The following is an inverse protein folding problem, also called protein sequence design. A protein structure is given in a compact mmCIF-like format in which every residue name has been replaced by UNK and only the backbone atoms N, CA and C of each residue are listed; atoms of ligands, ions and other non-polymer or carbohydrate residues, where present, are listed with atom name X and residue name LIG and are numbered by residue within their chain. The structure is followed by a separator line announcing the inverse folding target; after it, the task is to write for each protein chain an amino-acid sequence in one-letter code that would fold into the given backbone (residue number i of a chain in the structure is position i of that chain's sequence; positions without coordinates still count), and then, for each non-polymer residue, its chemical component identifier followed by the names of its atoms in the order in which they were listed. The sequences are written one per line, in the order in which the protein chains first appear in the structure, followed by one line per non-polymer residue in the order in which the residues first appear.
data_IF_302486636013
#
_entry.id   IF_302486636013
#
_cell.length_a   1.000
_cell.length_b   1.000
_cell.length_c   1.000
_cell.angle_alpha   90.00
_cell.angle_beta   90.00
_cell.angle_gamma   90.00
#
_symmetry.space_group_name_H-M   'P 1'
#
loop_
_entity.id
_entity.type
_entity.pdbx_description
1 polymer ?
#
# COMPACT_ATOMS: atom_id res chain seq x y z
N UNK A 1 -2.90 6.60 22.99
CA UNK A 1 -3.36 5.28 22.84
C UNK A 1 -2.43 4.08 22.32
N UNK A 2 -2.84 2.75 22.51
CA UNK A 2 -2.38 2.28 21.46
C UNK A 2 -2.71 2.11 19.84
N UNK A 3 -1.66 2.05 18.93
CA UNK A 3 -1.43 2.37 17.64
C UNK A 3 -2.32 3.95 17.21
N UNK A 4 -2.35 4.67 18.27
CA UNK A 4 -2.71 5.84 17.75
C UNK A 4 -1.31 6.66 16.83
N UNK A 5 -1.85 7.34 16.33
CA UNK A 5 -0.77 8.29 15.33
C UNK A 5 -0.25 9.46 15.57
N UNK A 6 0.88 10.25 16.05
CA UNK A 6 0.98 11.29 16.43
C UNK A 6 1.92 11.95 15.36
N UNK A 7 1.83 13.20 14.79
CA UNK A 7 2.60 14.33 14.77
C UNK A 7 3.48 14.99 15.14
N UNK A 8 4.42 15.26 14.36
CA UNK A 8 5.33 16.37 14.68
C UNK A 8 5.57 17.22 13.21
N UNK A 9 5.01 18.67 13.69
CA UNK A 9 6.14 19.53 12.41
C UNK A 9 7.18 19.80 12.67
N UNK A 10 8.03 19.56 11.70
CA UNK A 10 9.35 19.48 11.86
C UNK A 10 9.82 21.37 11.22
N UNK A 11 10.92 21.80 11.75
CA UNK A 11 11.53 23.10 11.27
C UNK A 11 11.31 23.84 10.10
N UNK A 12 11.25 22.79 8.71
CA UNK A 12 11.40 23.12 7.55
C UNK A 12 9.37 22.67 7.60
N UNK A 13 8.62 22.46 8.17
CA UNK A 13 7.19 22.36 7.86
C UNK A 13 7.00 21.01 7.45
N UNK A 14 7.83 20.23 7.29
CA UNK A 14 7.50 18.59 6.65
C UNK A 14 6.57 17.92 8.48
N UNK A 15 5.95 17.61 7.96
CA UNK A 15 5.22 16.59 8.95
C UNK A 15 6.05 15.25 8.97
N UNK A 16 6.26 14.79 10.22
CA UNK A 16 6.57 13.47 10.71
C UNK A 16 5.41 12.72 11.47
N UNK A 17 4.88 11.46 11.56
CA UNK A 17 4.15 11.23 11.88
C UNK A 17 4.82 9.53 12.53
N UNK A 18 4.11 9.74 13.60
CA UNK A 18 4.64 8.45 14.45
C UNK A 18 3.67 8.18 15.09
N UNK A 19 3.66 6.30 15.38
CA UNK A 19 3.12 5.74 16.00
C UNK A 19 3.42 4.86 16.69
N UNK A 20 2.21 4.60 18.42
CA UNK A 20 2.49 4.24 19.21
C UNK A 20 2.09 3.11 19.52
N UNK A 21 3.51 2.35 20.22
CA UNK A 21 3.67 1.06 19.99
C UNK A 21 3.31 0.72 21.35
N UNK A 22 3.86 1.63 22.46
CA UNK A 22 3.47 1.10 23.80
C UNK A 22 3.30 1.89 25.34
N UNK A 23 2.50 1.99 25.95
CA UNK A 23 2.68 3.19 26.98
C UNK A 23 4.08 2.22 28.04
N UNK A 24 5.16 3.19 28.28
CA UNK A 24 5.52 2.67 29.45
C UNK A 24 5.87 3.05 30.60
N UNK A 25 4.80 4.15 31.19
CA UNK A 25 4.52 4.48 32.32
C UNK A 25 4.99 6.05 32.05
N UNK A 26 4.48 6.24 33.49
CA UNK A 26 4.92 8.23 33.80
C UNK A 26 4.94 9.22 32.33
N UNK A 27 3.34 8.83 32.52
CA UNK A 27 3.03 9.74 31.14
C UNK A 27 3.11 9.66 29.69
N UNK A 28 4.17 9.09 29.39
CA UNK A 28 5.30 8.75 28.28
C UNK A 28 5.02 7.14 27.44
N UNK A 29 5.01 7.09 26.18
CA UNK A 29 4.57 6.75 25.29
C UNK A 29 5.85 6.63 24.60
N UNK A 30 5.82 4.89 23.85
CA UNK A 30 7.24 4.89 23.27
C UNK A 30 6.34 4.16 21.88
N UNK A 31 6.61 5.60 20.70
CA UNK A 31 6.85 4.92 19.42
C UNK A 31 7.41 4.68 18.33
N UNK A 32 7.16 4.36 17.12
CA UNK A 32 7.60 4.45 15.90
C UNK A 32 7.91 5.57 15.34
N UNK A 33 8.48 5.83 14.16
CA UNK A 33 9.04 6.61 13.71
C UNK A 33 8.56 6.24 11.80
N UNK A 34 7.74 6.70 10.96
CA UNK A 34 6.83 6.55 9.75
C UNK A 34 8.03 6.79 9.11
N UNK A 35 9.16 7.81 9.28
CA UNK A 35 10.57 8.84 8.09
C UNK A 35 11.34 8.95 9.01
N UNK A 36 12.66 9.05 8.64
CA UNK A 36 13.87 9.64 9.53
C UNK A 36 13.75 10.56 10.58
N UNK A 37 13.96 10.24 11.56
CA UNK A 37 13.86 11.41 12.97
C UNK A 37 15.34 12.18 13.24
N UNK A 38 15.70 12.25 11.88
CA UNK A 38 17.10 13.07 11.68
C UNK A 38 16.20 14.56 12.65
N UNK A 39 17.58 15.32 13.09
CA UNK A 39 17.21 16.77 13.11
C UNK A 39 15.99 16.96 14.73
N UNK A 40 15.68 15.98 15.08
CA UNK A 40 14.53 15.93 16.09
C UNK A 40 15.66 16.24 17.62
N UNK A 41 15.08 17.04 18.52
CA UNK A 41 15.72 17.09 19.51
C UNK A 41 14.54 17.14 20.45
N UNK A 42 14.62 16.70 22.19
CA UNK A 42 13.39 17.15 23.16
C UNK A 42 13.37 18.37 22.72
N UNK A 43 11.84 18.41 23.21
CA UNK A 43 10.80 19.67 23.68
C UNK A 43 10.02 20.11 22.28
N UNK A 44 10.13 19.02 21.20
CA UNK A 44 9.25 19.31 20.61
C UNK A 44 7.92 18.73 20.91
N UNK A 45 6.93 19.86 20.62
CA UNK A 45 5.37 19.88 20.31
C UNK A 45 4.87 18.89 19.52
N UNK A 46 4.04 17.76 20.26
CA UNK A 46 3.79 16.79 19.54
C UNK A 46 2.59 16.51 19.84
N UNK A 47 1.46 16.79 18.49
CA UNK A 47 -0.36 16.25 18.27
C UNK A 47 -0.36 15.30 18.39
N UNK A 48 -1.36 14.59 19.25
CA UNK A 48 -1.99 13.36 19.18
C UNK A 48 -3.32 13.66 18.18
N UNK A 49 -3.47 12.38 16.80
CA UNK A 49 -4.71 12.82 16.26
C UNK A 49 -5.98 11.83 16.27
N UNK A 50 -5.85 11.21 18.00
CA UNK A 50 -6.83 10.78 18.59
C UNK A 50 -7.09 9.29 17.65
N UNK A 51 -6.87 9.03 16.70
CA UNK A 51 -6.89 7.72 15.49
C UNK A 51 -5.61 7.56 14.97
N UNK A 52 -5.86 5.96 14.60
CA UNK A 52 -4.42 5.29 14.02
C UNK A 52 -4.43 5.98 12.84
N UNK A 53 -3.06 5.71 12.31
CA UNK A 53 -2.74 5.67 10.71
C UNK A 53 -3.92 5.32 9.64
N UNK A 54 -4.74 6.33 8.81
CA UNK A 54 -5.45 6.10 7.81
C UNK A 54 -4.97 6.03 6.79
N UNK A 55 -5.46 4.85 5.99
CA UNK A 55 -5.52 5.10 4.38
C UNK A 55 -6.35 5.71 4.12
N UNK A 56 -6.44 6.22 2.57
CA UNK A 56 -7.46 6.79 1.62
C UNK A 56 -8.05 5.63 1.02
N UNK A 57 -9.82 5.93 1.39
CA UNK A 57 -10.41 4.31 0.45
C UNK A 57 -11.47 4.95 -0.46
N UNK A 58 -12.14 4.20 -0.89
CA UNK A 58 -13.28 4.46 -2.09
C UNK A 58 -12.53 4.27 -4.11
N UNK A 59 -13.24 4.79 -4.76
CA UNK A 59 -13.34 4.45 -5.94
C UNK A 59 -11.52 5.25 -6.50
N UNK A 60 -11.57 6.59 -5.77
CA UNK A 60 -10.34 7.54 -6.16
C UNK A 60 -9.04 7.12 -5.94
N UNK A 61 -8.87 5.53 -4.87
CA UNK A 61 -7.86 5.37 -4.98
C UNK A 61 -7.25 4.62 -6.25
N UNK A 62 -8.03 4.06 -6.73
CA UNK A 62 -7.83 3.55 -7.98
C UNK A 62 -6.62 3.97 -9.27
N UNK A 63 -5.60 3.06 -9.52
CA UNK A 63 -4.56 3.78 -9.90
C UNK A 63 -3.62 4.63 -9.34
N UNK A 64 -3.70 4.84 -7.78
CA UNK A 64 -3.10 5.95 -7.56
C UNK A 64 -1.28 5.09 -6.69
N UNK A 65 -0.93 5.54 -6.29
CA UNK A 65 0.44 5.53 -5.41
C UNK A 65 0.28 6.18 -4.01
N UNK A 66 0.58 5.43 -2.98
CA UNK A 66 0.39 5.83 -1.81
C UNK A 66 1.71 5.24 -0.82
N UNK A 67 2.52 6.72 0.20
CA UNK A 67 3.36 5.78 1.10
C UNK A 67 2.49 5.28 2.53
N UNK A 68 3.44 4.62 3.45
CA UNK A 68 2.87 3.86 4.57
C UNK A 68 1.78 4.82 5.37
N UNK A 69 1.93 6.15 5.37
CA UNK A 69 0.95 6.98 5.80
C UNK A 69 -0.27 7.40 4.90
N UNK A 70 -0.54 7.15 3.92
CA UNK A 70 -1.59 7.15 2.90
C UNK A 70 -1.51 8.41 2.22
N UNK A 71 -0.43 8.85 2.23
CA UNK A 71 -0.19 10.22 1.19
C UNK A 71 0.23 10.09 0.32
N UNK A 72 -0.22 10.69 -1.02
CA UNK A 72 -0.10 10.49 -2.30
C UNK A 72 1.56 10.68 -2.79
N UNK A 73 2.11 9.73 -3.56
CA UNK A 73 3.73 9.99 -4.00
C UNK A 73 3.67 9.66 -5.23
N UNK A 74 2.67 10.03 -5.94
CA UNK A 74 2.20 9.96 -7.76
C UNK A 74 2.45 11.20 -8.18
N UNK A 75 2.30 12.12 -7.40
CA UNK A 75 2.50 13.63 -7.85
C UNK A 75 0.93 14.29 -8.42
N UNK A 76 -0.15 13.36 -7.88
CA UNK A 76 -1.56 13.80 -8.50
C UNK A 76 -2.36 14.60 -7.11
N UNK A 77 -1.62 14.68 -6.21
CA UNK A 77 -1.83 15.36 -4.95
C UNK A 77 -2.56 14.66 -3.73
N UNK A 78 -2.60 14.69 -2.64
CA UNK A 78 -3.11 14.06 -1.50
C UNK A 78 -4.69 14.09 -1.90
N UNK A 79 -5.59 12.70 -1.53
CA UNK A 79 -6.31 11.75 -1.20
C UNK A 79 -7.19 12.07 0.10
N UNK A 80 -8.41 12.57 0.49
CA UNK A 80 -9.06 12.70 1.92
C UNK A 80 -8.77 11.19 2.75
N UNK A 81 -8.30 11.32 3.68
CA UNK A 81 -8.16 9.98 4.19
C UNK A 81 -8.47 10.17 5.71
N UNK A 82 -9.49 11.29 6.01
CA UNK A 82 -10.13 11.30 7.31
C UNK A 82 -11.63 11.10 7.45
N UNK A 83 -12.59 10.68 8.67
CA UNK A 83 -13.28 10.52 8.23
C UNK A 83 -14.13 9.26 7.79
N UNK A 84 -14.97 9.64 6.70
CA UNK A 84 -15.81 8.33 5.98
C UNK A 84 -14.39 8.17 4.78
N UNK A 85 -14.08 9.21 4.55
CA UNK A 85 -12.83 8.75 3.20
C UNK A 85 -11.51 8.06 3.90
N UNK A 86 -11.14 7.91 5.03
CA UNK A 86 -10.16 7.19 5.74
C UNK A 86 -10.47 5.66 6.05
N UNK A 87 -9.65 4.92 6.14
CA UNK A 87 -9.63 3.42 7.00
C UNK A 87 -8.53 3.16 7.62
N UNK A 88 -8.71 3.24 9.40
CA UNK A 88 -7.35 2.66 9.66
C UNK A 88 -6.74 0.91 9.11
N UNK A 89 -5.49 1.42 9.03
CA UNK A 89 -4.63 0.74 8.56
C UNK A 89 -4.97 -1.13 9.58
N UNK A 90 -4.96 -0.56 11.35
CA UNK A 90 -4.95 -1.22 12.10
C UNK A 90 -6.35 -1.81 12.34
N UNK A 91 -6.75 -3.08 12.03
CA UNK A 91 -8.19 -3.78 11.94
C UNK A 91 -8.18 -5.18 12.12
N UNK A 92 -8.69 -5.59 13.36
CA UNK A 92 -9.45 -7.13 13.83
C UNK A 92 -9.74 -7.65 12.72
N UNK A 93 -9.21 -9.03 12.06
CA UNK A 93 -9.28 -10.23 11.28
C UNK A 93 -10.90 -10.38 11.28
N UNK A 94 -11.51 -10.91 10.05
CA UNK A 94 -12.66 -11.03 10.13
C UNK A 94 -13.11 -12.63 11.06
N UNK A 95 -14.44 -12.19 11.82
CA UNK A 95 -14.76 -13.30 12.64
C UNK A 95 -14.81 -14.76 11.89
N UNK A 96 -15.00 -15.80 12.35
CA UNK A 96 -15.14 -16.94 11.97
C UNK A 96 -16.25 -16.86 11.43
N UNK A 97 -17.09 -16.87 11.99
CA UNK A 97 -18.38 -16.83 11.26
C UNK A 97 -18.68 -16.15 9.51
N UNK A 98 -17.71 -15.15 9.25
CA UNK A 98 -17.92 -14.28 8.39
C UNK A 98 -16.73 -14.67 7.39
N UNK A 99 -16.07 -16.24 7.81
CA UNK A 99 -15.07 -16.83 6.90
C UNK A 99 -16.29 -17.56 6.15
N UNK A 100 -16.19 -17.23 4.21
CA UNK A 100 -16.62 -18.54 3.57
C UNK A 100 -15.74 -19.74 3.60
N UNK A 101 -16.71 -21.30 3.30
CA UNK A 101 -16.53 -22.29 3.43
C UNK A 101 -15.94 -22.77 2.45
N UNK A 102 -16.37 -21.87 0.98
CA UNK A 102 -16.59 -22.11 -0.48
C UNK A 102 -14.88 -22.19 -1.00
N UNK A 103 -14.36 -23.32 -1.50
CA UNK A 103 -13.50 -23.45 -2.46
C UNK A 103 -13.93 -23.22 -3.89
N UNK A 104 -13.31 -21.86 -4.30
CA UNK A 104 -13.90 -21.18 -5.51
C UNK A 104 -12.21 -21.49 -6.61
N UNK A 105 -12.17 -21.96 -7.59
CA UNK A 105 -10.78 -21.98 -8.10
C UNK A 105 -10.79 -20.61 -9.04
N UNK A 106 -9.84 -20.12 -8.87
CA UNK A 106 -9.34 -18.81 -9.32
C UNK A 106 -8.50 -18.99 -10.89
N UNK A 107 -9.33 -18.94 -12.06
CA UNK A 107 -8.28 -19.03 -13.07
C UNK A 107 -7.30 -17.68 -13.65
N UNK A 108 -5.98 -18.01 -13.50
CA UNK A 108 -4.95 -17.12 -13.80
C UNK A 108 -4.69 -16.87 -15.48
N UNK A 109 -4.72 -17.97 -16.29
CA UNK A 109 -4.34 -17.85 -17.66
C UNK A 109 -3.22 -18.47 -17.52
N UNK A 110 -2.41 -18.57 -16.59
CA UNK A 110 -0.74 -19.20 -16.60
C UNK A 110 -0.89 -20.62 -16.30
N UNK A 111 -0.82 -21.42 -17.81
CA UNK A 111 -0.96 -22.91 -17.92
C UNK A 111 -0.37 -23.62 -16.39
N UNK A 112 0.61 -23.38 -16.34
CA UNK A 112 1.60 -24.32 -15.04
C UNK A 112 0.96 -24.25 -14.21
N UNK A 113 0.27 -23.10 -13.85
CA UNK A 113 -0.46 -22.90 -12.71
C UNK A 113 -1.80 -23.39 -12.47
N UNK A 114 -2.40 -23.05 -13.63
CA UNK A 114 -3.66 -23.62 -13.70
C UNK A 114 -3.88 -25.40 -13.54
N UNK A 115 -3.01 -25.61 -14.46
CA UNK A 115 -2.71 -27.08 -14.31
C UNK A 115 -2.12 -27.95 -13.22
N UNK A 116 -1.12 -27.52 -12.60
CA UNK A 116 -0.45 -27.92 -11.70
C UNK A 116 -0.97 -27.68 -10.09
N UNK A 117 -0.78 -26.56 -10.01
CA UNK A 117 -1.19 -25.56 -8.51
C UNK A 117 -2.12 -24.94 -8.65
N UNK A 118 -3.51 -24.60 -9.13
CA UNK A 118 -4.50 -24.13 -9.09
C UNK A 118 -4.48 -23.23 -8.13
N UNK A 119 -4.85 -22.06 -8.09
CA UNK A 119 -5.23 -20.85 -6.85
C UNK A 119 -6.22 -20.81 -6.85
N UNK A 120 -6.95 -20.57 -5.60
CA UNK A 120 -8.32 -21.09 -4.69
C UNK A 120 -8.46 -19.07 -4.43
N UNK A 121 -10.14 -18.52 -4.71
CA UNK A 121 -10.33 -17.33 -4.44
C UNK A 121 -10.40 -17.29 -3.19
N UNK A 122 -10.05 -16.01 -2.36
CA UNK A 122 -9.78 -15.80 -1.72
C UNK A 122 -8.90 -16.73 -0.81
N UNK A 123 -8.01 -17.62 -1.18
CA UNK A 123 -6.77 -18.09 -0.76
C UNK A 123 -5.46 -17.13 -0.10
N UNK A 124 -4.34 -17.93 0.11
CA UNK A 124 -3.23 -17.15 0.25
C UNK A 124 -2.07 -17.79 -0.51
N UNK A 125 -1.47 -17.19 -1.64
CA UNK A 125 -0.61 -17.88 -2.17
C UNK A 125 0.66 -17.37 -2.16
N UNK A 126 1.86 -18.30 -1.90
CA UNK A 126 3.25 -18.00 -1.67
C UNK A 126 4.00 -17.97 -2.86
N UNK A 127 4.83 -17.14 -3.26
CA UNK A 127 5.57 -16.92 -4.72
C UNK A 127 6.82 -17.49 -4.03
N UNK A 128 7.47 -18.66 -4.01
CA UNK A 128 8.86 -18.76 -3.56
C UNK A 128 9.91 -18.77 -4.68
N UNK A 129 11.21 -17.73 -4.26
CA UNK A 129 11.87 -17.94 -5.39
C UNK A 129 13.18 -17.00 -5.18
N UNK A 130 14.50 -17.55 -5.81
CA UNK A 130 15.60 -16.54 -5.69
C UNK A 130 15.40 -15.14 -6.25
N UNK A 131 16.70 -14.42 -6.39
CA UNK A 131 16.81 -13.17 -6.94
C UNK A 131 16.74 -13.61 -8.67
N UNK A 132 16.05 -13.10 -9.41
CA UNK A 132 15.96 -12.89 -11.27
C UNK A 132 15.21 -14.27 -11.83
N UNK A 133 14.74 -14.56 -10.69
CA UNK A 133 13.93 -16.05 -10.91
C UNK A 133 12.29 -15.73 -11.57
N UNK A 134 12.19 -14.27 -11.99
CA UNK A 134 10.88 -13.79 -12.89
C UNK A 134 9.49 -13.41 -11.80
N UNK A 135 10.11 -13.75 -10.42
CA UNK A 135 8.73 -13.31 -9.61
C UNK A 135 7.95 -12.30 -9.78
N UNK A 136 8.26 -11.13 -9.82
CA UNK A 136 7.90 -9.64 -10.37
C UNK A 136 7.18 -9.87 -11.52
N UNK A 137 7.59 -10.57 -12.82
CA UNK A 137 7.43 -11.00 -14.31
C UNK A 137 5.93 -11.78 -13.88
N UNK A 138 5.81 -12.49 -12.71
CA UNK A 138 4.44 -13.23 -12.44
C UNK A 138 3.35 -12.90 -11.87
N UNK A 139 3.82 -11.67 -11.25
CA UNK A 139 2.78 -11.05 -10.22
C UNK A 139 2.17 -9.95 -10.91
N UNK A 140 3.15 -9.53 -12.09
CA UNK A 140 2.63 -8.20 -13.13
C UNK A 140 1.76 -9.04 -14.20
N UNK A 141 1.79 -9.98 -14.57
CA UNK A 141 1.26 -11.13 -15.14
C UNK A 141 -0.33 -11.51 -14.84
N UNK A 142 -0.08 -11.64 -13.42
CA UNK A 142 -1.57 -11.89 -12.74
C UNK A 142 -2.08 -10.85 -12.64
N UNK A 143 -1.69 -9.43 -12.33
CA UNK A 143 -2.58 -8.85 -12.47
C UNK A 143 -3.20 -7.94 -13.48
N UNK A 144 -2.79 -8.14 -14.66
CA UNK A 144 -2.97 -7.95 -16.04
C UNK A 144 -3.99 -9.41 -16.70
N UNK A 145 -3.62 -10.63 -15.85
CA UNK A 145 -4.77 -11.39 -16.37
C UNK A 145 -6.06 -11.49 -15.50
N UNK A 146 -5.71 -10.95 -14.10
CA UNK A 146 -6.94 -10.47 -13.04
C UNK A 146 -7.53 -9.15 -13.42
N UNK A 147 -7.11 -8.22 -13.98
CA UNK A 147 -7.71 -7.03 -14.17
C UNK A 147 -8.37 -7.14 -15.91
N UNK A 148 -7.70 -7.93 -16.90
CA UNK A 148 -8.62 -8.17 -17.76
C UNK A 148 -9.61 -9.33 -18.12
N UNK A 149 -9.49 -10.51 -17.18
CA UNK A 149 -10.48 -11.60 -17.46
C UNK A 149 -11.45 -11.45 -16.51
N UNK A 150 -11.17 -10.82 -15.00
CA UNK A 150 -12.30 -10.98 -14.24
C UNK A 150 -12.98 -9.52 -13.77
N UNK A 151 -12.36 -8.06 -13.97
CA UNK A 151 -13.02 -7.22 -14.04
C UNK A 151 -12.93 -6.96 -12.36
N UNK A 152 -11.32 -7.87 -12.02
CA UNK A 152 -11.55 -8.06 -10.24
C UNK A 152 -10.34 -6.61 -10.02
N UNK A 153 -10.22 -5.84 -9.06
CA UNK A 153 -9.35 -4.96 -8.83
C UNK A 153 -7.91 -6.01 -7.99
N UNK A 154 -7.09 -4.94 -8.42
CA UNK A 154 -5.81 -5.53 -7.78
C UNK A 154 -5.08 -4.06 -7.02
N UNK A 155 -4.48 -5.03 -5.80
CA UNK A 155 -3.47 -3.47 -4.87
C UNK A 155 -2.34 -4.30 -4.76
N UNK A 156 -1.33 -3.71 -5.27
CA UNK A 156 -0.40 -3.69 -4.35
C UNK A 156 0.83 -3.17 -4.00
N UNK A 157 1.35 -3.95 -2.97
CA UNK A 157 1.74 -3.51 -1.68
C UNK A 157 3.59 -3.89 -1.69
N UNK A 158 4.61 -2.80 -2.06
CA UNK A 158 5.74 -2.80 -2.40
C UNK A 158 6.63 -3.08 -0.68
N UNK A 159 6.79 -3.84 0.02
CA UNK A 159 6.98 -3.86 1.21
C UNK A 159 9.07 -4.69 1.57
N UNK A 160 9.42 -3.37 1.10
CA UNK A 160 11.05 -3.94 1.33
C UNK A 160 11.78 -3.97 0.01
N UNK A 161 10.63 -3.94 -1.03
CA UNK A 161 11.28 -3.98 -2.77
C UNK A 161 12.19 -2.65 -2.68
N UNK A 162 13.36 -3.14 -3.67
CA UNK A 162 13.59 -1.70 -4.31
C UNK A 162 12.84 -0.81 -5.03
N UNK A 163 13.18 0.63 -5.14
CA UNK A 163 12.73 1.68 -5.41
C UNK A 163 12.55 1.27 -6.83
N UNK A 164 13.59 0.50 -7.44
CA UNK A 164 13.66 0.93 -9.28
C UNK A 164 12.65 -0.28 -9.31
N UNK A 165 12.65 -1.50 -8.56
CA UNK A 165 11.51 -2.61 -9.14
C UNK A 165 10.17 -2.20 -8.90
N UNK A 166 10.13 -1.05 -7.70
CA UNK A 166 8.66 -0.63 -8.04
C UNK A 166 8.43 0.45 -9.18
N UNK A 167 9.38 1.12 -9.16
CA UNK A 167 8.66 2.09 -10.68
C UNK A 167 8.90 1.36 -12.09
N UNK A 168 9.49 0.49 -12.17
CA UNK A 168 9.36 -0.37 -13.38
C UNK A 168 8.36 -1.08 -13.39
N UNK A 169 7.71 -1.83 -12.23
CA UNK A 169 6.15 -1.75 -12.20
C UNK A 169 4.99 -0.75 -12.12
N UNK A 170 5.41 0.19 -11.51
CA UNK A 170 4.20 1.12 -12.40
C UNK A 170 5.04 1.64 -13.55
N UNK A 171 5.92 2.03 -14.24
CA UNK A 171 5.79 1.81 -15.74
C UNK A 171 5.31 1.29 -16.79
N UNK A 172 5.27 -0.65 -16.41
CA UNK A 172 4.69 -1.52 -16.99
C UNK A 172 3.02 -1.33 -16.77
N UNK A 173 2.50 -0.95 -15.69
CA UNK A 173 1.25 -0.91 -15.27
C UNK A 173 0.66 0.62 -16.57
N UNK A 174 1.60 1.03 -16.38
CA UNK A 174 0.82 2.10 -17.76
C UNK A 174 1.18 1.66 -18.89
N UNK A 175 1.80 1.69 -19.21
CA UNK A 175 2.61 0.90 -21.04
C UNK A 175 0.95 -0.44 -20.96
N UNK A 176 1.04 -1.08 -19.63
CA UNK A 176 0.17 -2.29 -20.15
C UNK A 176 -1.67 -1.74 -20.13
N UNK A 177 -1.84 -0.20 -20.03
CA UNK A 177 -3.30 0.04 -20.01
C UNK A 177 -4.20 0.62 -18.42
N UNK A 178 -3.31 -0.50 -17.80
CA UNK A 178 -4.02 -1.48 -16.47
C UNK A 178 -4.35 -0.07 -15.32
N UNK A 179 -3.27 1.18 -15.19
CA UNK A 179 -3.53 2.60 -14.80
C UNK A 179 -3.49 3.50 -15.58
N UNK A 180 -3.83 4.52 -15.42
CA UNK A 180 -4.31 5.43 -16.79
C UNK A 180 -4.05 6.85 -15.28
N UNK A 181 -3.19 7.28 -15.72
CA UNK A 181 -2.89 8.82 -15.01
C UNK A 181 -3.09 10.06 -15.65
N UNK A 182 -3.64 9.68 -16.82
CA UNK A 182 -4.09 10.53 -18.18
C UNK A 182 -2.58 11.29 -19.25
N UNK A 183 -2.80 11.74 -19.93
CA UNK A 183 -2.08 12.08 -21.26
C UNK A 183 -0.87 13.10 -20.64
N UNK A 184 -1.14 13.36 -20.00
CA UNK A 184 0.09 14.82 -19.51
C UNK A 184 0.87 14.13 -18.62
N UNK A 185 0.48 13.16 -17.88
CA UNK A 185 1.47 12.44 -16.46
C UNK A 185 2.43 11.55 -17.46
N UNK A 186 1.71 10.86 -18.55
CA UNK A 186 2.69 10.08 -19.65
C UNK A 186 3.53 10.77 -20.43
N UNK A 187 3.39 12.09 -20.58
CA UNK A 187 4.06 13.13 -21.25
C UNK A 187 5.61 13.92 -20.24
N UNK A 188 4.82 14.11 -19.20
CA UNK A 188 6.02 14.37 -17.85
C UNK A 188 7.12 13.07 -17.90
N UNK A 189 6.37 11.80 -17.69
CA UNK A 189 7.42 10.08 -17.37
C UNK A 189 8.41 10.44 -18.58
N UNK A 190 7.75 10.45 -19.53
CA UNK A 190 8.75 10.37 -21.41
C UNK A 190 9.64 11.34 -21.06
N UNK A 191 9.81 12.57 -20.32
CA UNK A 191 10.71 13.69 -20.50
C UNK A 191 11.44 13.15 -18.87
N UNK A 192 11.27 12.86 -18.41
CA UNK A 192 12.14 12.00 -17.26
C UNK A 192 11.97 12.36 -15.73
N UNK A 193 10.77 12.92 -15.69
CA UNK A 193 10.11 13.84 -14.56
C UNK A 193 10.43 14.98 -14.41
#
# INVERSE_FOLDING_TARGET
KIYDSLEITKKDGTLLVLEVQSHIGENTVRTISMDSTDGLSRGYEVVGTGNPIQMPIGPDVYGRLFNVIGDAIDGLGNLPKTGENGLSIHRQAPRFEDLSTSSEVLFTGIKVIDLIEPYAKGGKIGLFGGAGVGKTVLIQELINNIAKGHGGLSVFAGVGERTREGNDLLREMLESGIIKYGDDFMHSMENGG
#
